data_IF_911383794632
#
_entry.id   IF_911383794632
#
_cell.length_a   1.000
_cell.length_b   1.000
_cell.length_c   1.000
_cell.angle_alpha   90.00
_cell.angle_beta   90.00
_cell.angle_gamma   90.00
#
_symmetry.space_group_name_H-M   'P 1'
#
loop_
_entity.id
_entity.type
_entity.pdbx_description
1 polymer ?
#
# COMPACT_ATOMS: atom_id res chain seq x y z
N UNK A 1 -4.19 16.02 6.08
CA UNK A 1 -5.42 15.06 6.27
C UNK A 1 -4.93 13.43 6.07
N UNK A 2 -4.60 13.00 7.68
CA UNK A 2 -4.30 11.44 7.21
C UNK A 2 -5.44 10.44 6.70
N UNK A 3 -4.80 9.35 5.86
CA UNK A 3 -5.27 8.78 5.00
C UNK A 3 -5.32 7.57 5.39
N UNK A 4 -5.76 6.41 5.49
CA UNK A 4 -5.57 4.85 5.56
C UNK A 4 -5.98 4.18 4.02
N UNK A 5 -5.07 3.40 3.41
CA UNK A 5 -5.37 3.07 2.21
C UNK A 5 -5.02 1.24 2.10
N UNK A 6 -6.30 0.75 2.17
CA UNK A 6 -6.04 -0.83 1.87
C UNK A 6 -5.92 -1.65 0.47
N UNK A 7 -4.75 -2.28 0.11
CA UNK A 7 -4.66 -2.33 -1.31
C UNK A 7 -4.02 -4.05 -1.41
N UNK A 8 -4.69 -4.98 -1.87
CA UNK A 8 -4.49 -6.33 -2.42
C UNK A 8 -3.90 -6.28 -3.79
N UNK A 9 -2.33 -6.92 -3.35
CA UNK A 9 -1.41 -6.95 -4.29
C UNK A 9 -0.83 -8.26 -4.62
N UNK A 10 -0.90 -9.25 -5.57
CA UNK A 10 -0.72 -10.43 -6.02
C UNK A 10 0.93 -10.59 -5.69
N UNK A 11 1.10 -10.93 -4.43
CA UNK A 11 2.89 -11.42 -4.41
C UNK A 11 2.66 -12.91 -4.30
N UNK A 12 2.98 -13.37 -4.47
CA UNK A 12 3.17 -15.07 -4.79
C UNK A 12 4.54 -15.62 -4.52
N UNK A 13 5.73 -14.52 -3.60
CA UNK A 13 6.71 -14.84 -3.17
C UNK A 13 7.24 -13.65 -2.07
N UNK A 14 7.97 -14.22 -1.10
CA UNK A 14 8.96 -13.44 -0.25
C UNK A 14 9.61 -12.17 -1.01
N UNK A 15 10.61 -12.29 -1.63
CA UNK A 15 11.02 -11.33 -2.28
C UNK A 15 10.21 -10.10 -2.96
N UNK A 16 8.87 -10.45 -3.56
CA UNK A 16 7.82 -9.69 -4.43
C UNK A 16 7.36 -9.31 -2.72
N UNK A 17 6.72 -9.84 -1.86
CA UNK A 17 6.53 -8.75 -0.57
C UNK A 17 7.59 -7.46 -0.42
N UNK A 18 8.94 -7.61 0.10
CA UNK A 18 9.41 -6.87 -0.08
C UNK A 18 9.78 -6.25 -0.47
N UNK A 19 9.81 -6.28 -1.59
CA UNK A 19 9.56 -5.09 -3.67
C UNK A 19 8.44 -4.43 -2.57
N UNK A 20 7.33 -5.06 -2.55
CA UNK A 20 5.85 -3.98 -2.56
C UNK A 20 5.98 -3.36 -1.75
N UNK A 21 6.48 -3.67 0.01
CA UNK A 21 7.01 -2.68 1.13
C UNK A 21 8.31 -1.65 0.75
N UNK A 22 8.86 -2.02 -0.12
CA UNK A 22 9.71 -0.93 -0.55
C UNK A 22 9.11 -0.37 -1.38
N UNK A 23 8.50 -0.02 -2.43
CA UNK A 23 7.71 0.32 -3.11
C UNK A 23 6.93 1.06 -2.39
N UNK A 24 6.02 1.23 -1.52
CA UNK A 24 4.98 2.00 -0.92
C UNK A 24 5.87 2.48 0.24
N UNK A 25 6.72 2.48 0.74
CA UNK A 25 7.53 3.16 1.65
C UNK A 25 8.80 4.32 0.94
N UNK A 26 9.12 4.15 -0.66
CA UNK A 26 9.24 5.04 -0.92
C UNK A 26 8.57 6.02 -1.79
N UNK A 27 7.31 5.70 -1.51
CA UNK A 27 5.94 7.45 -1.99
C UNK A 27 6.31 8.13 -0.93
N UNK A 28 5.71 9.21 -1.33
CA UNK A 28 5.44 10.71 -0.48
C UNK A 28 4.20 10.29 0.49
N UNK A 29 4.67 10.97 1.49
CA UNK A 29 2.99 11.05 2.40
C UNK A 29 3.13 10.11 3.53
N UNK A 30 3.96 8.85 2.80
CA UNK A 30 3.63 7.81 3.52
C UNK A 30 4.27 7.76 5.01
N UNK A 31 3.46 7.45 5.95
CA UNK A 31 3.50 7.74 7.42
C UNK A 31 3.73 6.11 8.01
N UNK A 32 3.54 4.80 7.52
CA UNK A 32 3.47 3.43 8.08
C UNK A 32 2.81 3.07 6.67
N UNK A 33 3.56 1.44 6.75
CA UNK A 33 2.72 0.57 6.07
C UNK A 33 3.07 -0.86 6.75
N UNK A 34 2.13 -1.86 6.58
CA UNK A 34 1.57 -2.93 7.03
C UNK A 34 1.29 -4.30 5.67
N UNK A 35 1.54 -5.74 6.60
CA UNK A 35 0.98 -6.78 5.57
C UNK A 35 0.01 -7.05 6.86
N UNK A 36 -1.56 -7.17 6.25
CA UNK A 36 -2.65 -7.75 6.56
C UNK A 36 -3.46 -8.91 5.88
N UNK A 37 -4.04 -9.45 6.21
CA UNK A 37 -4.57 -10.97 5.25
C UNK A 37 -3.91 -11.90 5.90
N UNK A 38 -4.58 -12.93 5.72
CA UNK A 38 -4.37 -14.86 6.25
C UNK A 38 -2.96 -15.04 4.99
N UNK A 39 -3.10 -14.19 3.94
CA UNK A 39 -2.06 -14.75 2.80
C UNK A 39 -1.33 -13.49 2.91
N UNK A 40 -0.99 -12.56 3.74
CA UNK A 40 -0.15 -11.16 3.85
C UNK A 40 -0.52 -10.66 1.99
N UNK A 41 -1.41 -11.00 1.82
CA UNK A 41 -1.78 -9.96 0.39
C UNK A 41 -2.82 -8.95 0.70
N UNK A 42 -2.32 -8.48 1.69
CA UNK A 42 -3.46 -6.98 1.88
C UNK A 42 -2.45 -6.10 2.69
N UNK A 43 -1.66 -4.68 1.36
CA UNK A 43 -0.89 -3.73 2.02
C UNK A 43 -1.93 -2.51 2.28
N UNK A 44 -1.53 -2.20 3.92
CA UNK A 44 -2.12 -1.04 4.32
C UNK A 44 -1.50 0.15 4.60
N UNK A 45 -1.38 0.99 4.07
CA UNK A 45 -0.68 2.25 4.10
C UNK A 45 -1.41 3.22 4.67
N UNK A 46 -0.96 3.93 6.15
CA UNK A 46 -1.18 5.04 6.49
C UNK A 46 -0.36 6.57 6.32
N UNK A 47 -0.34 7.46 6.20
CA UNK A 47 -0.07 8.75 5.26
C UNK A 47 -0.62 9.49 5.06
N UNK A 48 -0.04 10.92 5.05
CA UNK A 48 -0.58 12.14 4.71
C UNK A 48 -0.56 13.08 3.29
N UNK A 49 -1.54 12.87 2.28
CA UNK A 49 -1.23 13.01 1.49
C UNK A 49 -0.82 12.61 0.04
N UNK A 50 -1.06 11.09 0.55
CA UNK A 50 -0.37 9.68 -0.53
C UNK A 50 -1.09 10.15 -1.67
N UNK A 51 -0.45 10.54 -2.76
CA UNK A 51 -0.88 9.96 -3.97
C UNK A 51 -1.24 8.31 -4.29
N UNK A 52 -2.73 8.02 -4.34
CA UNK A 52 -3.38 6.85 -4.59
C UNK A 52 -2.99 6.52 -5.66
N UNK A 53 -3.44 7.12 -7.14
CA UNK A 53 -3.28 6.50 -8.27
C UNK A 53 -1.79 6.77 -8.54
N UNK A 54 -0.91 7.13 -8.38
CA UNK A 54 0.66 6.96 -8.41
C UNK A 54 1.40 5.64 -7.55
N UNK A 55 0.80 5.64 -6.37
CA UNK A 55 1.06 4.38 -5.58
C UNK A 55 0.80 3.41 -6.24
N UNK A 56 -0.56 3.06 -6.70
CA UNK A 56 -1.33 2.54 -7.30
C UNK A 56 -0.53 1.66 -8.60
N UNK A 57 -0.36 2.46 -9.39
CA UNK A 57 0.18 2.11 -10.57
C UNK A 57 1.99 1.84 -10.42
N UNK A 58 2.56 2.01 -9.50
CA UNK A 58 3.96 2.09 -8.84
C UNK A 58 3.83 0.45 -8.87
N UNK A 59 2.63 0.10 -7.70
CA UNK A 59 2.53 -1.61 -7.69
C UNK A 59 2.46 -2.27 -8.68
N UNK A 60 1.62 -1.85 -9.51
CA UNK A 60 1.17 -2.29 -10.80
C UNK A 60 2.48 -2.79 -11.71
N UNK A 61 3.38 -1.99 -12.03
CA UNK A 61 4.86 -1.34 -12.70
C UNK A 61 5.40 -2.54 -11.88
N UNK A 62 5.75 -2.24 -10.90
CA UNK A 62 7.01 -2.97 -10.20
C UNK A 62 7.21 -4.30 -9.34
N UNK A 63 5.85 -4.83 -9.41
CA UNK A 63 5.17 -5.81 -8.12
C UNK A 63 4.24 -6.91 -8.99
N UNK A 64 3.67 -6.48 -9.17
CA UNK A 64 2.02 -7.21 -9.80
C UNK A 64 0.46 -6.40 -9.60
N UNK A 65 -0.14 -7.56 -10.23
CA UNK A 65 -1.86 -6.80 -10.37
C UNK A 65 -1.91 -6.07 -8.81
N UNK A 66 -2.87 -5.13 -8.79
CA UNK A 66 -2.84 -4.27 -7.76
C UNK A 66 -4.52 -4.02 -7.62
N UNK A 67 -5.20 -4.20 -6.34
CA UNK A 67 -6.39 -3.52 -6.82
C UNK A 67 -6.45 -2.44 -4.91
N UNK A 68 -7.20 -1.77 -5.36
CA UNK A 68 -7.65 -0.95 -4.09
C UNK A 68 -8.80 -1.37 -3.54
N UNK A 69 -8.86 -1.60 -2.30
CA UNK A 69 -9.56 -2.25 -1.65
C UNK A 69 -10.60 -1.45 -0.76
N UNK A 70 -9.91 -0.26 0.14
CA UNK A 70 -10.52 0.47 0.51
C UNK A 70 -9.75 2.06 1.15
N UNK A 71 -10.41 3.28 1.24
CA UNK A 71 -9.57 4.28 0.92
C UNK A 71 -10.45 5.09 2.44
N UNK A 72 -9.99 5.61 3.45
CA UNK A 72 -10.47 6.23 4.52
C UNK A 72 -9.87 7.11 4.98
N UNK A 73 -10.48 8.81 5.77
CA UNK A 73 -9.74 9.37 6.08
C UNK A 73 -9.33 9.15 7.65
N UNK A 74 -7.97 9.43 8.15
CA UNK A 74 -8.16 9.15 9.86
C UNK A 74 -8.22 10.08 9.98
N UNK A 75 -9.08 10.37 11.06
CA UNK A 75 -9.26 12.00 11.99
C UNK A 75 -8.12 11.38 12.76
N UNK A 76 -7.70 12.66 13.33
CA UNK A 76 -6.78 12.64 14.67
C UNK A 76 -7.25 13.34 15.27
N UNK A 77 -7.47 12.23 16.32
CA UNK A 77 -8.51 12.48 18.11
C UNK A 77 -7.70 13.66 18.72
#
# INVERSE_FOLDING_TARGET
MKQKIVMKVHMNCQKCRTKALKVVAAASGVNSVGLEGEEKDKLVVIGDGVDVVKLTNSLREKVGHTDIISLAEVKAS
#
